data_IF_941926323437
#
_entry.id   IF_941926323437
#
_cell.length_a   1.000
_cell.length_b   1.000
_cell.length_c   1.000
_cell.angle_alpha   90.00
_cell.angle_beta   90.00
_cell.angle_gamma   90.00
#
_symmetry.space_group_name_H-M   'P 1'
#
loop_
_entity.id
_entity.type
_entity.pdbx_description
1 polymer ?
#
# COMPACT_ATOMS: atom_id res chain seq x y z
N UNK A 1 23.46 -3.51 21.15
CA UNK A 1 22.44 -2.58 20.28
C UNK A 1 23.05 -3.39 19.02
N UNK A 2 22.40 -4.67 18.62
CA UNK A 2 22.93 -5.18 17.20
C UNK A 2 21.42 -4.67 16.28
N UNK A 3 20.39 -3.96 16.41
CA UNK A 3 19.43 -3.78 15.16
C UNK A 3 20.17 -3.09 14.42
N UNK A 4 21.03 -2.17 14.66
CA UNK A 4 21.32 -0.84 13.66
C UNK A 4 22.22 -1.62 12.69
N UNK A 5 23.38 -2.51 13.14
CA UNK A 5 23.91 -3.58 12.04
C UNK A 5 23.75 -4.06 10.78
N UNK A 6 24.27 -2.99 9.58
CA UNK A 6 24.11 -3.87 8.14
C UNK A 6 24.22 -5.25 8.05
N UNK A 7 25.02 -5.98 8.86
CA UNK A 7 25.47 -7.22 8.83
C UNK A 7 24.34 -8.33 9.92
N UNK A 8 23.23 -7.29 10.45
CA UNK A 8 22.31 -8.37 11.07
C UNK A 8 20.96 -8.45 10.40
N UNK A 9 20.74 -7.54 9.38
CA UNK A 9 20.33 -8.14 7.74
C UNK A 9 20.76 -8.85 7.11
N UNK A 10 21.97 -8.75 6.61
CA UNK A 10 22.53 -9.40 5.61
C UNK A 10 23.44 -10.84 6.22
N UNK A 11 22.75 -11.11 7.06
CA UNK A 11 23.58 -12.28 7.77
C UNK A 11 22.86 -13.77 7.01
N UNK A 12 23.76 -14.44 6.76
CA UNK A 12 23.53 -15.91 5.69
C UNK A 12 22.54 -16.54 6.12
N UNK A 13 23.18 -17.21 7.81
CA UNK A 13 22.36 -17.52 8.67
C UNK A 13 21.75 -16.41 10.28
N UNK A 14 20.98 -16.37 9.60
CA UNK A 14 20.29 -15.36 10.86
C UNK A 14 19.67 -16.82 12.01
N UNK A 15 20.10 -16.58 13.37
CA UNK A 15 19.04 -17.58 14.19
C UNK A 15 17.59 -17.16 14.12
N UNK A 16 17.04 -18.45 13.81
CA UNK A 16 15.71 -19.30 13.90
C UNK A 16 15.12 -17.79 14.83
N UNK A 17 13.91 -16.78 13.94
CA UNK A 17 12.98 -15.50 14.90
C UNK A 17 12.75 -16.50 16.11
N UNK A 18 12.76 -15.46 17.17
CA UNK A 18 12.30 -15.95 18.28
C UNK A 18 10.78 -15.95 18.15
N UNK A 19 10.28 -16.73 19.10
CA UNK A 19 8.63 -16.71 18.63
C UNK A 19 7.74 -15.54 18.85
N UNK A 20 8.56 -14.24 20.08
CA UNK A 20 7.89 -13.07 20.22
C UNK A 20 8.28 -12.21 18.88
N UNK A 21 9.29 -12.28 18.60
CA UNK A 21 9.87 -11.44 16.78
C UNK A 21 9.04 -11.24 15.89
N UNK A 22 8.40 -12.74 15.72
CA UNK A 22 7.64 -13.62 14.61
C UNK A 22 6.02 -12.95 14.75
N UNK A 23 5.67 -13.42 16.34
CA UNK A 23 4.43 -12.45 16.67
C UNK A 23 4.04 -10.90 15.95
N UNK A 24 5.09 -9.95 16.67
CA UNK A 24 4.92 -8.35 16.50
C UNK A 24 5.40 -8.49 14.99
N UNK A 25 5.80 -8.78 14.07
CA UNK A 25 6.55 -8.56 12.93
C UNK A 25 4.28 -8.79 12.12
N UNK A 26 4.25 -10.44 12.36
CA UNK A 26 3.11 -10.92 11.62
C UNK A 26 1.59 -10.14 12.32
N UNK A 27 1.42 -9.52 13.41
CA UNK A 27 0.46 -8.50 13.67
C UNK A 27 0.97 -7.45 13.11
N UNK A 28 1.60 -6.78 12.76
CA UNK A 28 2.04 -5.44 12.46
C UNK A 28 1.79 -5.59 10.93
N UNK A 29 1.78 -7.03 10.60
CA UNK A 29 1.29 -7.16 8.91
C UNK A 29 -0.11 -7.17 8.61
N UNK A 30 -0.61 -8.44 9.39
CA UNK A 30 -2.00 -8.32 9.49
C UNK A 30 -2.76 -7.16 10.13
N UNK A 31 -2.70 -6.25 10.67
CA UNK A 31 -3.25 -4.80 11.38
C UNK A 31 -3.21 -4.25 9.97
N UNK A 32 -2.13 -3.83 9.28
CA UNK A 32 -1.92 -3.64 8.35
C UNK A 32 -2.80 -3.85 6.80
N UNK A 33 -3.32 -5.14 6.48
CA UNK A 33 -4.09 -5.77 5.63
C UNK A 33 -5.55 -5.64 6.21
N UNK A 34 -5.98 -6.08 7.79
CA UNK A 34 -7.19 -5.37 8.07
C UNK A 34 -7.73 -4.31 7.97
N UNK A 35 -6.72 -2.83 8.05
CA UNK A 35 -7.00 -1.41 7.79
C UNK A 35 -7.27 -1.46 5.97
N UNK A 36 -6.07 -2.00 4.79
CA UNK A 36 -6.60 -2.01 3.50
C UNK A 36 -8.02 -2.54 3.47
N UNK A 37 -8.62 -3.31 3.97
CA UNK A 37 -9.76 -4.21 3.60
C UNK A 37 -10.17 -3.11 4.36
N UNK A 38 -10.76 -2.79 5.50
CA UNK A 38 -11.62 -1.73 6.10
C UNK A 38 -11.93 -0.37 5.43
N UNK A 39 -10.25 0.17 4.73
CA UNK A 39 -10.32 1.05 3.54
C UNK A 39 -11.67 0.87 2.89
N UNK A 40 -11.29 -0.64 1.77
CA UNK A 40 -11.66 -0.84 0.50
C UNK A 40 -13.35 -0.83 1.33
N UNK A 41 -14.25 -1.45 2.56
CA UNK A 41 -15.20 -1.54 2.35
C UNK A 41 -15.64 0.07 3.23
N UNK A 42 -14.96 0.99 3.49
CA UNK A 42 -15.43 2.13 3.73
C UNK A 42 -15.37 3.39 2.53
N UNK A 43 -14.80 2.61 1.48
CA UNK A 43 -14.54 3.30 0.03
C UNK A 43 -16.00 3.21 -0.82
N UNK A 44 -16.45 1.86 -0.76
CA UNK A 44 -17.65 1.57 -1.09
C UNK A 44 -18.71 2.18 -0.63
N UNK A 45 -18.73 2.53 0.96
CA UNK A 45 -19.87 3.04 1.36
C UNK A 45 -19.95 4.36 1.58
N UNK A 46 -19.16 5.35 0.93
CA UNK A 46 -18.67 6.87 1.31
C UNK A 46 -18.85 7.32 0.03
N UNK A 47 -19.45 8.38 0.16
CA UNK A 47 -20.23 9.42 -0.86
C UNK A 47 -18.76 10.51 -1.53
N UNK A 48 -17.79 10.09 -0.97
CA UNK A 48 -16.73 10.70 -1.46
C UNK A 48 -16.51 11.43 -2.82
N UNK A 49 -15.67 12.64 -3.50
CA UNK A 49 -15.51 12.91 -4.61
C UNK A 49 -14.54 11.71 -5.24
N UNK A 50 -15.30 11.43 -6.43
CA UNK A 50 -15.44 10.93 -7.56
C UNK A 50 -13.33 10.43 -7.55
N UNK A 51 -12.80 11.53 -7.65
CA UNK A 51 -11.16 11.37 -7.19
C UNK A 51 -10.73 10.85 -6.24
N UNK A 52 -11.39 11.44 -5.06
CA UNK A 52 -10.82 10.95 -3.89
C UNK A 52 -10.83 9.79 -3.69
N UNK A 53 -11.89 8.80 -3.95
CA UNK A 53 -12.61 7.18 -4.01
C UNK A 53 -11.58 6.49 -5.20
N UNK A 54 -10.80 7.28 -6.11
CA UNK A 54 -9.84 6.64 -7.06
C UNK A 54 -8.38 6.21 -6.34
N UNK A 55 -8.56 8.07 -5.33
CA UNK A 55 -7.03 7.87 -5.13
C UNK A 55 -6.72 6.69 -3.43
N UNK A 56 -8.27 6.67 -2.84
CA UNK A 56 -8.47 5.76 -1.84
C UNK A 56 -8.42 4.23 -2.35
N UNK A 57 -9.11 4.07 -3.30
CA UNK A 57 -8.59 2.80 -4.01
C UNK A 57 -7.73 2.16 -4.34
N UNK A 58 -6.39 3.22 -4.98
CA UNK A 58 -5.74 2.85 -5.42
C UNK A 58 -4.16 2.66 -3.74
N UNK A 59 -5.03 3.50 -2.51
CA UNK A 59 -4.46 3.24 -1.20
C UNK A 59 -4.43 2.03 -0.99
N UNK A 60 -5.94 1.59 -0.71
CA UNK A 60 -6.43 0.41 -0.13
C UNK A 60 -5.73 -1.29 -0.95
N UNK A 61 -5.59 -1.17 -2.54
CA UNK A 61 -4.66 -2.03 -2.86
C UNK A 61 -3.50 -1.85 -2.52
N UNK A 62 -2.66 -0.99 -2.01
CA UNK A 62 -1.69 -1.39 -2.11
C UNK A 62 -1.46 -1.95 -0.22
N UNK A 63 -2.67 -1.29 0.44
CA UNK A 63 -2.59 -1.91 1.77
C UNK A 63 -2.53 -3.51 1.87
N UNK A 64 -3.52 -3.98 0.57
CA UNK A 64 -4.01 -5.41 0.80
C UNK A 64 -2.98 -6.02 0.18
N UNK A 65 -2.04 -5.92 -0.60
CA UNK A 65 -1.18 -6.23 -1.60
C UNK A 65 0.57 -6.77 -0.65
N UNK A 66 0.43 -4.99 -0.20
CA UNK A 66 1.61 -4.95 1.07
C UNK A 66 1.11 -5.76 1.73
N UNK A 67 0.16 -5.90 2.75
CA UNK A 67 -0.05 -6.79 4.06
C UNK A 67 -0.08 -7.89 3.68
N UNK A 68 -0.61 -8.07 2.76
CA UNK A 68 -0.81 -9.93 2.02
C UNK A 68 0.41 -10.87 1.87
N UNK A 69 1.37 -9.57 1.07
CA UNK A 69 2.96 -10.30 0.68
C UNK A 69 4.11 -9.96 2.03
N UNK A 70 3.40 -9.64 2.73
CA UNK A 70 4.31 -9.34 4.03
C UNK A 70 4.04 -10.41 5.35
N UNK A 71 2.62 -10.57 4.99
CA UNK A 71 1.76 -12.27 5.95
C UNK A 71 2.41 -13.25 5.24
N UNK A 72 2.78 -13.46 4.12
CA UNK A 72 3.31 -14.56 3.41
C UNK A 72 4.38 -14.74 3.22
N UNK A 73 5.27 -13.60 3.59
CA UNK A 73 7.00 -13.77 4.04
C UNK A 73 6.74 -13.74 4.89
N UNK A 74 6.17 -13.29 6.17
CA UNK A 74 6.06 -13.95 7.59
C UNK A 74 6.03 -15.36 7.64
N UNK A 75 5.15 -16.12 6.76
CA UNK A 75 5.13 -17.64 7.13
C UNK A 75 6.36 -18.15 6.36
N UNK A 76 6.68 -18.09 5.64
CA UNK A 76 7.77 -18.43 4.80
C UNK A 76 9.10 -18.90 5.53
N UNK A 77 9.33 -16.89 6.36
CA UNK A 77 10.11 -17.02 7.57
C UNK A 77 9.88 -17.96 8.60
N UNK A 78 8.16 -18.48 9.18
CA UNK A 78 8.25 -19.33 10.24
C UNK A 78 8.68 -20.81 9.65
N UNK A 79 8.57 -21.16 8.15
CA UNK A 79 8.79 -22.28 7.99
C UNK A 79 10.11 -22.53 7.78
N UNK A 80 11.19 -21.14 7.57
CA UNK A 80 12.73 -21.72 7.83
C UNK A 80 12.92 -22.05 6.45
N UNK A 81 12.83 -21.50 5.31
CA UNK A 81 12.50 -21.47 4.10
C UNK A 81 14.01 -20.97 3.65
N UNK A 82 15.06 -21.62 3.26
CA UNK A 82 16.32 -20.79 3.22
C UNK A 82 16.89 -19.84 2.34
N UNK A 83 15.80 -19.72 1.52
CA UNK A 83 15.58 -18.38 0.42
C UNK A 83 14.97 -17.27 0.51
N UNK A 84 13.24 -17.49 1.31
CA UNK A 84 12.39 -16.44 1.71
C UNK A 84 12.45 -15.98 2.92
N UNK A 85 12.91 -16.55 3.78
CA UNK A 85 13.03 -16.35 5.52
C UNK A 85 14.21 -15.58 5.60
N UNK A 86 15.13 -15.25 5.19
CA UNK A 86 15.82 -14.45 4.97
C UNK A 86 15.69 -13.03 5.20
N UNK A 87 15.95 -12.28 6.14
CA UNK A 87 15.95 -10.92 6.65
C UNK A 87 15.60 -9.51 5.93
N UNK A 88 16.62 -10.20 4.56
CA UNK A 88 16.39 -8.91 3.23
C UNK A 88 15.60 -8.51 2.77
N UNK A 89 14.68 -9.70 2.74
CA UNK A 89 13.55 -9.52 1.94
C UNK A 89 12.25 -8.68 2.51
N UNK A 90 12.89 -8.70 4.10
CA UNK A 90 11.57 -7.08 4.64
C UNK A 90 12.42 -5.83 4.56
N UNK A 91 13.46 -5.72 4.32
CA UNK A 91 14.59 -4.70 3.59
C UNK A 91 13.74 -3.99 2.03
N UNK A 92 13.78 -5.28 0.93
CA UNK A 92 13.50 -5.14 0.09
C UNK A 92 11.72 -4.64 -0.30
N UNK A 93 10.65 -5.29 0.43
CA UNK A 93 9.63 -5.31 0.69
C UNK A 93 9.24 -3.73 1.32
N UNK A 94 10.02 -3.34 2.44
CA UNK A 94 9.74 -2.27 2.98
C UNK A 94 10.40 -1.11 1.93
N UNK A 95 11.33 -1.16 1.16
CA UNK A 95 11.75 -0.13 -0.13
C UNK A 95 10.17 -0.12 -0.81
N UNK A 96 10.03 -1.18 -1.13
CA UNK A 96 9.17 -1.49 -2.52
C UNK A 96 7.73 -0.72 -1.63
N UNK A 97 7.52 -1.40 -0.64
CA UNK A 97 5.91 -0.22 0.29
C UNK A 97 6.67 1.27 0.37
N UNK A 98 7.25 1.96 0.69
CA UNK A 98 7.79 3.25 0.27
C UNK A 98 7.72 4.03 -0.65
N UNK A 99 8.34 3.05 -2.16
CA UNK A 99 8.49 3.85 -3.22
C UNK A 99 6.55 4.16 -3.85
N UNK A 100 6.44 2.50 -3.63
CA UNK A 100 4.69 2.81 -4.07
C UNK A 100 4.27 3.44 -3.25
N UNK A 101 3.93 3.87 -1.51
CA UNK A 101 3.61 4.85 -0.44
C UNK A 101 3.50 5.91 -1.58
N UNK A 102 5.10 6.58 -1.58
CA UNK A 102 5.44 7.75 -2.34
C UNK A 102 4.35 8.31 -3.22
N UNK A 103 4.25 7.39 -4.31
CA UNK A 103 3.96 7.80 -5.94
C UNK A 103 1.87 7.25 -5.69
N UNK A 104 1.72 6.90 -4.63
CA UNK A 104 0.29 6.99 -4.06
C UNK A 104 -0.18 8.29 -3.21
N UNK A 105 0.74 8.77 -2.17
CA UNK A 105 0.92 10.07 -1.41
C UNK A 105 1.12 11.26 -2.71
N UNK A 106 1.59 11.44 -3.53
CA UNK A 106 2.08 12.08 -4.65
C UNK A 106 0.77 12.28 -5.84
N UNK A 107 0.28 11.24 -6.20
CA UNK A 107 -0.81 10.93 -6.84
C UNK A 107 -2.23 11.90 -5.55
N UNK A 108 -2.37 11.19 -4.82
CA UNK A 108 -3.08 11.22 -3.98
C UNK A 108 -2.89 13.28 -3.42
N UNK A 109 -1.98 14.20 -3.48
CA UNK A 109 -1.93 15.42 -3.15
C UNK A 109 -1.74 16.09 -4.06
N UNK A 110 -1.11 16.18 -5.23
CA UNK A 110 -0.89 16.41 -6.61
C UNK A 110 -1.84 16.13 -7.24
N UNK A 111 -2.26 15.05 -7.80
CA UNK A 111 -3.15 14.80 -9.14
C UNK A 111 -4.85 14.95 -9.09
N UNK A 112 -5.08 14.40 -7.04
CA UNK A 112 -6.49 14.65 -6.96
C UNK A 112 -7.16 16.63 -7.11
N UNK A 113 -6.34 17.19 -6.81
CA UNK A 113 -6.10 18.41 -6.16
C UNK A 113 -6.40 19.09 -8.04
N UNK A 114 -5.49 18.99 -8.69
CA UNK A 114 -5.39 19.72 -10.52
C UNK A 114 -6.68 19.07 -11.14
N UNK A 115 -7.25 17.34 -11.09
CA UNK A 115 -8.17 16.98 -11.50
C UNK A 115 -9.52 17.43 -11.20
N UNK A 116 -9.80 17.85 -9.55
CA UNK A 116 -10.79 18.53 -9.33
C UNK A 116 -11.05 20.26 -9.93
N UNK A 117 -9.62 20.51 -9.96
CA UNK A 117 -9.58 22.28 -11.29
C UNK A 117 -10.08 21.75 -12.94
N UNK A 118 -9.63 20.99 -13.81
CA UNK A 118 -9.82 20.23 -14.77
C UNK A 118 -11.19 19.89 -14.45
N UNK A 119 -12.28 19.37 -14.11
CA UNK A 119 -13.41 18.53 -14.39
C UNK A 119 -14.18 20.03 -13.50
N UNK A 120 -14.20 21.45 -13.04
CA UNK A 120 -14.39 22.22 -12.93
C UNK A 120 -14.61 22.98 -14.60
N UNK A 121 -13.87 23.20 -15.02
CA UNK A 121 -13.59 23.89 -16.06
C UNK A 121 -13.93 23.09 -17.37
N UNK A 122 -14.06 21.52 -17.24
CA UNK A 122 -14.57 20.79 -18.56
C UNK A 122 -16.25 20.74 -18.44
N UNK A 123 -17.25 20.86 -17.15
CA UNK A 123 -18.08 21.64 -16.79
C UNK A 123 -18.71 22.99 -17.45
N UNK A 124 -18.04 23.78 -17.22
CA UNK A 124 -18.27 25.09 -17.42
C UNK A 124 -18.03 25.04 -18.97
N UNK A 125 -17.22 24.14 -19.43
CA UNK A 125 -17.22 24.05 -21.11
C UNK A 125 -18.17 23.45 -21.83
N UNK A 126 -18.77 22.63 -21.47
CA UNK A 126 -19.91 21.55 -21.47
C UNK A 126 -20.94 22.27 -21.03
N UNK A 127 -21.18 23.11 -20.44
CA UNK A 127 -22.38 24.91 -20.22
C UNK A 127 -22.57 24.83 -21.36
N UNK A 128 -21.60 25.40 -22.16
CA UNK A 128 -21.58 26.44 -23.48
C UNK A 128 -21.46 25.71 -24.92
N UNK A 129 -21.34 24.62 -24.91
CA UNK A 129 -20.69 24.01 -25.69
C UNK A 129 -22.72 22.83 -25.98
N UNK A 130 -23.34 23.44 -27.22
CA UNK A 130 -24.37 22.60 -27.60
C UNK A 130 -24.34 21.15 -28.09
N UNK A 131 -24.94 20.57 -26.97
CA UNK A 131 -25.12 18.91 -27.37
C UNK A 131 -25.24 18.57 -28.66
N UNK A 132 -24.32 17.21 -29.12
CA UNK A 132 -24.58 17.20 -30.68
C UNK A 132 -25.79 16.21 -30.17
N UNK A 133 -26.61 16.49 -31.39
CA UNK A 133 -28.10 15.85 -31.45
C UNK A 133 -27.97 14.17 -31.52
N UNK A 134 -28.25 13.22 -31.01
CA UNK A 134 -28.03 12.26 -31.33
C UNK A 134 -28.92 11.96 -32.32
N UNK A 135 -27.89 11.18 -33.34
CA UNK A 135 -28.89 10.46 -34.62
C UNK A 135 -28.85 9.06 -34.98
#
# INVERSE_FOLDING_TARGET
>A
MAILSLSYWLSKFPPSMGLREAIIIFSAFAILFIVGGVMRTVIMRSSFDRHMLRALHRLSGLCITMGLLGLLETFFAFESIPFFGARYWYLIWLLAFLIWLGFVLHFMFFTVRDLRRNDVERLRREKYLPKPKRA
#
